data_IF_217208892676
#
_entry.id   IF_217208892676
#
_cell.length_a   1.000
_cell.length_b   1.000
_cell.length_c   1.000
_cell.angle_alpha   90.00
_cell.angle_beta   90.00
_cell.angle_gamma   90.00
#
_symmetry.space_group_name_H-M   'P 1'
#
loop_
_entity.id
_entity.type
_entity.pdbx_description
1 polymer ?
#
# COMPACT_ATOMS: atom_id res chain seq x y z
N UNK A 1 -12.54 2.65 -2.16
CA UNK A 1 -12.05 2.29 -3.28
C UNK A 1 -10.66 2.64 -3.40
N UNK A 2 -9.75 2.30 -4.11
CA UNK A 2 -8.04 1.67 -4.16
C UNK A 2 -7.23 2.88 -3.25
N UNK A 3 -8.19 4.50 -3.60
CA UNK A 3 -7.73 5.48 -2.77
C UNK A 3 -7.93 5.13 -1.50
N UNK A 4 -8.98 4.85 -1.00
CA UNK A 4 -8.89 4.84 0.41
C UNK A 4 -8.54 3.67 1.18
N UNK A 5 -7.75 2.46 0.15
CA UNK A 5 -6.76 1.62 1.17
C UNK A 5 -5.41 2.19 1.00
N UNK A 6 -5.16 3.07 -0.09
CA UNK A 6 -4.13 3.89 0.10
C UNK A 6 -3.65 4.50 1.19
N UNK A 7 -4.54 5.15 1.41
CA UNK A 7 -4.56 6.48 2.83
C UNK A 7 -4.58 5.30 4.13
N UNK A 8 -4.55 4.13 4.29
CA UNK A 8 -4.70 3.17 5.62
C UNK A 8 -3.14 3.24 5.39
N UNK A 9 -2.43 3.24 4.45
CA UNK A 9 -0.47 3.07 4.41
C UNK A 9 0.08 3.63 5.10
N UNK A 10 1.22 3.14 5.65
CA UNK A 10 2.20 3.97 6.22
C UNK A 10 3.05 4.53 5.63
N UNK A 11 3.89 5.68 6.15
CA UNK A 11 4.45 6.34 4.65
C UNK A 11 5.65 5.84 3.94
N UNK A 12 6.31 4.45 4.17
CA UNK A 12 7.11 3.46 3.62
C UNK A 12 6.68 2.87 2.72
N UNK A 13 4.66 2.02 3.00
CA UNK A 13 3.94 1.70 1.87
C UNK A 13 3.85 2.83 0.95
N UNK A 14 3.35 4.32 1.12
CA UNK A 14 2.92 5.29 0.12
C UNK A 14 4.56 5.31 -0.54
N UNK A 15 6.05 5.16 -0.16
CA UNK A 15 7.11 5.40 -1.09
C UNK A 15 7.43 4.68 -2.05
N UNK A 16 6.82 3.48 -1.53
CA UNK A 16 7.14 1.68 -2.25
C UNK A 16 6.15 2.36 -3.80
N UNK A 17 4.33 2.72 -3.75
CA UNK A 17 3.68 2.81 -4.33
C UNK A 17 4.46 3.91 -5.30
N UNK A 18 4.45 4.90 -4.82
CA UNK A 18 5.35 5.93 -5.90
C UNK A 18 6.49 5.62 -5.78
N UNK A 19 7.26 4.89 -6.22
CA UNK A 19 7.85 4.13 -6.61
C UNK A 19 7.52 3.08 -7.97
N UNK A 20 6.85 2.60 -7.96
CA UNK A 20 5.77 1.77 -8.67
C UNK A 20 5.21 2.72 -10.19
N UNK A 21 4.80 3.45 -9.43
CA UNK A 21 4.30 4.44 -10.21
C UNK A 21 5.45 5.40 -11.03
N UNK A 22 5.96 6.07 -10.21
CA UNK A 22 7.16 6.73 -11.36
C UNK A 22 8.49 5.39 -12.71
N UNK A 23 8.21 4.26 -12.06
CA UNK A 23 8.93 3.56 -13.04
C UNK A 23 7.82 3.32 -14.20
N UNK A 24 6.67 3.34 -14.27
CA UNK A 24 5.43 3.06 -15.32
C UNK A 24 5.20 4.36 -15.91
N UNK A 25 4.64 5.57 -15.52
CA UNK A 25 4.43 6.45 -15.66
C UNK A 25 5.09 7.82 -14.50
N UNK A 26 6.31 8.29 -15.77
CA UNK A 26 6.94 9.54 -15.54
C UNK A 26 6.08 10.69 -14.91
N UNK A 27 4.96 11.26 -15.26
CA UNK A 27 4.35 12.53 -15.09
C UNK A 27 3.31 12.35 -13.62
N UNK A 28 3.93 13.03 -12.51
CA UNK A 28 3.76 13.23 -11.29
C UNK A 28 4.33 14.71 -10.97
N UNK A 29 3.32 15.03 -10.32
CA UNK A 29 3.34 16.40 -9.85
C UNK A 29 4.12 16.27 -8.56
N UNK A 30 5.15 17.04 -7.99
CA UNK A 30 5.81 17.19 -7.15
C UNK A 30 5.29 18.49 -5.97
N UNK A 31 4.84 18.27 -5.17
CA UNK A 31 5.03 19.53 -4.43
C UNK A 31 5.39 19.33 -3.04
N UNK A 32 5.70 20.57 -2.09
CA UNK A 32 5.99 20.50 -0.95
C UNK A 32 5.51 19.56 0.30
N UNK A 33 4.76 19.15 -0.03
CA UNK A 33 3.56 18.27 0.92
C UNK A 33 3.49 17.02 0.79
N UNK A 34 3.69 16.72 -0.70
CA UNK A 34 3.54 15.46 -1.46
C UNK A 34 3.80 15.15 -3.01
N UNK A 35 2.94 14.11 -3.53
CA UNK A 35 3.21 13.82 -5.02
C UNK A 35 1.63 13.47 -5.32
N UNK A 36 1.28 14.27 -6.29
CA UNK A 36 -0.10 14.61 -6.87
C UNK A 36 0.18 13.57 -8.49
N UNK A 37 -1.20 12.46 -8.39
CA UNK A 37 -0.50 11.54 -9.23
C UNK A 37 -2.28 11.74 -9.75
N UNK A 38 -2.32 11.92 -10.89
CA UNK A 38 -3.39 12.13 -12.11
C UNK A 38 -3.63 10.41 -12.27
N UNK A 39 -4.96 9.34 -12.21
CA UNK A 39 -5.23 8.40 -12.91
C UNK A 39 -5.68 8.51 -13.76
N UNK A 40 -5.89 9.35 -14.52
CA UNK A 40 -6.16 9.38 -15.77
C UNK A 40 -5.10 9.46 -17.06
N UNK A 41 -3.80 9.39 -16.25
CA UNK A 41 -2.58 9.28 -17.00
C UNK A 41 -2.02 7.88 -16.49
N UNK A 42 -2.56 7.56 -15.68
CA UNK A 42 -2.06 6.10 -15.49
C UNK A 42 -2.64 4.99 -16.85
N UNK A 43 -1.86 4.28 -17.04
CA UNK A 43 -1.69 2.93 -17.72
C UNK A 43 -2.40 1.54 -16.34
N UNK A 44 -3.34 0.84 -17.29
CA UNK A 44 -3.84 -0.42 -16.42
C UNK A 44 -3.19 -0.97 -15.52
N UNK A 45 -1.94 -1.42 -16.47
CA UNK A 45 -0.96 -2.16 -15.61
C UNK A 45 -0.02 -1.80 -14.88
N UNK A 46 0.00 -0.35 -14.52
CA UNK A 46 0.52 0.75 -13.16
C UNK A 46 -0.53 0.71 -12.06
N UNK A 47 -2.15 0.58 -12.76
CA UNK A 47 -3.22 0.49 -11.49
C UNK A 47 -3.29 -0.84 -11.03
N UNK A 48 -3.19 -1.62 -12.09
CA UNK A 48 -3.09 -3.33 -11.49
C UNK A 48 -1.87 -3.31 -10.45
N UNK A 49 -0.35 -2.77 -10.73
CA UNK A 49 0.66 -2.80 -9.92
C UNK A 49 0.30 -2.88 -8.33
N UNK A 50 0.15 -1.15 -8.43
CA UNK A 50 -0.26 -0.59 -7.70
C UNK A 50 -1.59 -1.07 -6.76
N UNK A 51 -2.38 -1.76 -6.86
CA UNK A 51 -3.51 -2.83 -6.13
C UNK A 51 -2.74 -3.86 -5.87
N UNK A 52 -2.03 -4.82 -6.55
CA UNK A 52 -1.53 -5.51 -6.04
C UNK A 52 -0.89 -5.65 -4.98
N UNK A 53 -0.19 -4.64 -4.64
CA UNK A 53 1.15 -4.22 -3.87
C UNK A 53 0.00 -3.81 -2.40
N UNK A 54 -0.83 -2.87 -2.86
CA UNK A 54 -1.61 -2.75 -1.83
C UNK A 54 -2.23 -3.77 -1.23
N UNK A 55 -2.73 -4.58 -1.76
CA UNK A 55 -3.49 -5.99 -1.29
C UNK A 55 -2.35 -6.59 -0.51
N UNK A 56 -1.53 -6.82 -0.80
CA UNK A 56 -0.39 -7.50 -0.38
C UNK A 56 -0.08 -6.89 1.13
N UNK A 57 0.10 -5.32 1.28
CA UNK A 57 0.60 -4.92 2.31
C UNK A 57 -0.53 -5.45 3.46
N UNK A 58 -2.08 -5.53 3.27
CA UNK A 58 -3.16 -5.34 3.85
C UNK A 58 -3.44 -7.01 3.89
N UNK A 59 -3.16 -8.02 3.22
CA UNK A 59 -2.87 -9.23 3.67
C UNK A 59 -2.02 -9.62 4.85
N UNK A 60 -0.38 -8.96 4.80
CA UNK A 60 0.45 -8.99 5.52
C UNK A 60 -0.09 -8.40 7.21
N UNK A 61 -0.55 -7.28 7.13
CA UNK A 61 -0.96 -6.29 8.14
C UNK A 61 -1.95 -7.58 8.57
N UNK A 62 -2.68 -8.00 8.28
CA UNK A 62 -3.83 -9.38 8.82
C UNK A 62 -3.31 -10.55 9.64
N UNK A 63 -1.95 -10.75 8.44
CA UNK A 63 -1.74 -12.13 8.91
C UNK A 63 -1.23 -11.82 10.34
N UNK A 64 0.10 -10.91 10.93
CA UNK A 64 0.42 -10.35 11.65
C UNK A 64 -0.14 -10.23 13.29
N UNK A 65 -1.54 -9.89 12.68
CA UNK A 65 -2.43 -9.72 13.89
C UNK A 65 -3.04 -11.20 14.19
N UNK A 66 -3.34 -12.09 13.51
CA UNK A 66 -3.55 -13.10 13.73
C UNK A 66 -2.74 -13.74 14.25
N UNK A 67 -1.27 -14.02 13.91
CA UNK A 67 -0.16 -14.57 14.73
C UNK A 67 -0.27 -14.21 16.07
N UNK A 68 -0.29 -12.61 16.04
CA UNK A 68 -0.33 -12.16 17.40
C UNK A 68 -1.07 -12.74 18.47
N UNK A 69 -3.00 -12.60 18.14
CA UNK A 69 -3.83 -13.40 18.66
C UNK A 69 -3.36 -15.11 19.22
N UNK A 70 -3.27 -15.76 18.08
CA UNK A 70 -2.72 -16.83 18.45
C UNK A 70 -1.60 -16.89 19.15
N UNK A 71 -0.67 -16.46 19.54
CA UNK A 71 0.40 -16.24 20.34
C UNK A 71 -0.28 -16.02 21.77
N UNK A 72 -0.61 -14.95 22.13
CA UNK A 72 -1.29 -14.24 23.08
C UNK A 72 -2.04 -15.10 23.85
N UNK A 73 -3.03 -16.12 23.07
CA UNK A 73 -3.93 -17.20 23.12
C UNK A 73 -3.34 -18.51 23.81
N UNK A 74 -1.83 -18.90 23.12
CA UNK A 74 -0.89 -19.81 23.72
C UNK A 74 -0.11 -19.05 25.36
N UNK A 75 -0.04 -18.60 25.19
CA UNK A 75 0.79 -17.47 26.65
C UNK A 75 -0.51 -17.29 27.45
N UNK A 76 -1.56 -17.40 27.38
CA UNK A 76 -2.49 -17.46 28.35
C UNK A 76 -2.95 -19.09 28.56
N UNK A 77 -2.66 -20.13 27.85
CA UNK A 77 -2.92 -21.51 28.39
C UNK A 77 -1.85 -22.21 29.49
N UNK A 78 -0.29 -21.22 29.48
CA UNK A 78 0.54 -22.04 30.25
C UNK A 78 0.20 -21.38 31.41
#
# INVERSE_FOLDING_TARGET
>A
MLKDQIDKLEMNEHKQIYSIIKKLSPQVTKTQNGVLVSTDTLDDDTLTEVERYVLFCLDQRKRMDDDMKTRKTYERMM
#
